data_IF_671388267826
#
_entry.id   IF_671388267826
#
_cell.length_a   1.000
_cell.length_b   1.000
_cell.length_c   1.000
_cell.angle_alpha   90.00
_cell.angle_beta   90.00
_cell.angle_gamma   90.00
#
_symmetry.space_group_name_H-M   'P 1'
#
loop_
_entity.id
_entity.type
_entity.pdbx_description
1 polymer ?
#
# COMPACT_ATOMS: atom_id res chain seq x y z
N UNK A 1 2.70 42.33 11.76
CA UNK A 1 1.49 42.77 10.44
C UNK A 1 0.17 41.85 10.43
N UNK A 2 -1.05 42.53 9.68
CA UNK A 2 -2.39 41.48 9.72
C UNK A 2 -2.30 41.84 8.39
N UNK A 3 -2.73 39.90 8.04
CA UNK A 3 -2.80 39.07 7.18
C UNK A 3 -4.53 39.34 6.97
N UNK A 4 -5.10 39.26 6.17
CA UNK A 4 -6.71 39.15 5.37
C UNK A 4 -6.79 38.43 4.69
N UNK A 5 -7.34 37.34 4.73
CA UNK A 5 -7.57 36.00 3.73
C UNK A 5 -8.82 36.23 2.82
N UNK A 6 -8.52 36.60 1.76
CA UNK A 6 -10.47 37.16 1.27
C UNK A 6 -10.32 35.95 -0.09
N UNK A 7 -10.77 34.52 0.10
CA UNK A 7 -10.51 33.08 -1.31
C UNK A 7 -9.11 32.99 -1.32
N UNK A 8 -8.49 33.39 -2.59
CA UNK A 8 -7.47 32.83 -2.81
C UNK A 8 -6.57 33.79 -2.56
N UNK A 9 -6.77 34.90 -2.38
CA UNK A 9 -6.01 36.20 -1.85
C UNK A 9 -5.44 36.11 -0.31
N UNK A 10 -4.38 36.53 -0.23
CA UNK A 10 -3.76 36.96 1.31
C UNK A 10 -3.07 38.86 1.04
N UNK A 11 -4.20 39.33 1.75
CA UNK A 11 -3.99 40.76 1.36
C UNK A 11 -3.13 41.02 3.05
N UNK A 12 -1.72 42.08 2.60
CA UNK A 12 -1.22 42.39 3.87
C UNK A 12 -1.18 44.21 3.94
N UNK A 13 -1.15 43.92 5.43
CA UNK A 13 -1.33 45.66 5.91
C UNK A 13 -0.05 45.41 7.14
N UNK A 14 0.79 46.57 7.18
CA UNK A 14 1.38 47.21 7.98
C UNK A 14 0.71 47.80 9.17
N UNK A 15 0.37 47.41 10.37
CA UNK A 15 -0.46 48.15 11.59
C UNK A 15 0.66 49.56 12.34
N UNK A 16 0.67 50.37 12.35
CA UNK A 16 1.43 51.59 12.82
C UNK A 16 0.34 52.18 13.79
N UNK A 17 1.13 52.48 15.49
CA UNK A 17 0.50 53.36 15.89
C UNK A 17 0.59 55.22 15.51
N UNK A 18 -0.57 55.95 15.15
CA UNK A 18 -0.58 57.49 14.62
C UNK A 18 -0.80 57.97 16.00
N UNK A 19 0.29 58.77 16.96
CA UNK A 19 0.36 59.48 17.82
C UNK A 19 -0.78 60.85 17.72
N UNK A 20 -1.62 61.29 19.03
CA UNK A 20 -2.16 62.43 19.03
C UNK A 20 -1.71 63.43 18.30
N UNK A 21 -1.85 64.88 17.71
CA UNK A 21 -0.97 65.94 17.11
C UNK A 21 -2.00 66.95 16.70
N UNK A 22 -1.36 68.27 16.29
CA UNK A 22 -2.30 69.45 15.53
C UNK A 22 -3.31 69.28 14.51
N UNK A 23 -2.67 68.13 13.61
CA UNK A 23 -4.22 67.88 12.59
C UNK A 23 -5.05 66.60 12.88
N UNK A 24 -4.28 65.90 14.01
CA UNK A 24 -5.29 64.39 14.49
C UNK A 24 -5.20 64.29 15.82
N UNK A 25 -6.55 64.61 16.46
CA UNK A 25 -6.70 65.13 18.02
C UNK A 25 -7.07 63.62 18.50
N UNK A 26 -6.66 62.57 17.99
CA UNK A 26 -7.28 61.42 18.80
C UNK A 26 -5.88 60.73 18.39
N UNK A 27 -4.82 59.38 19.08
CA UNK A 27 -4.36 58.89 18.53
C UNK A 27 -5.12 57.50 18.05
N UNK A 28 -4.83 57.35 16.86
CA UNK A 28 -5.49 55.70 16.26
C UNK A 28 -4.73 54.96 15.76
N UNK A 29 -5.13 53.95 15.56
CA UNK A 29 -4.02 52.86 14.75
C UNK A 29 -4.37 53.36 12.93
N UNK A 30 -3.22 52.93 12.41
CA UNK A 30 -3.43 53.10 10.90
C UNK A 30 -2.77 51.67 9.79
N UNK A 31 -3.47 51.56 9.06
CA UNK A 31 -3.09 50.05 8.81
C UNK A 31 -2.32 50.26 6.96
N UNK A 32 -1.43 50.56 6.73
CA UNK A 32 -0.81 50.94 5.61
C UNK A 32 -0.74 49.54 4.27
N UNK A 33 -1.62 49.17 3.56
CA UNK A 33 -1.62 48.29 2.47
C UNK A 33 -0.02 47.98 2.01
N UNK A 34 0.55 46.79 2.83
CA UNK A 34 1.48 46.40 1.49
C UNK A 34 1.21 45.66 0.25
N UNK A 35 0.66 44.71 -0.11
CA UNK A 35 -0.02 44.27 -1.33
C UNK A 35 -0.73 42.82 -1.03
N UNK A 36 -0.68 42.40 -2.42
CA UNK A 36 -1.18 40.69 -1.78
C UNK A 36 -0.34 39.53 -2.44
N UNK A 37 -0.63 38.42 -1.97
CA UNK A 37 -0.40 36.97 -2.22
C UNK A 37 -1.32 36.20 -2.49
N UNK A 38 -1.19 35.06 -3.47
CA UNK A 38 -1.90 33.93 -3.35
C UNK A 38 -1.94 33.24 -2.04
N UNK A 39 -2.83 32.32 -1.86
CA UNK A 39 -2.91 31.56 -0.43
C UNK A 39 -2.13 30.10 -0.78
N UNK A 40 -1.72 29.76 -2.09
CA UNK A 40 -1.43 28.82 -2.50
C UNK A 40 0.22 29.60 -2.99
N UNK A 41 0.24 30.42 -3.12
CA UNK A 41 2.12 31.02 -3.14
C UNK A 41 3.05 29.51 -2.13
N UNK A 42 4.44 29.43 -3.04
CA UNK A 42 5.26 28.90 -2.11
C UNK A 42 6.37 29.56 -2.04
N UNK A 43 6.66 30.83 -2.55
CA UNK A 43 7.56 31.68 -2.46
C UNK A 43 6.94 33.46 -2.16
N UNK A 44 7.74 34.18 -1.48
CA UNK A 44 6.94 35.34 -1.46
C UNK A 44 7.60 35.97 -2.40
N UNK A 45 6.99 36.65 -3.54
CA UNK A 45 7.17 37.43 -4.59
C UNK A 45 8.75 38.46 -4.63
N UNK A 46 9.48 38.68 -5.20
CA UNK A 46 10.43 39.65 -5.12
C UNK A 46 9.88 41.12 -4.88
N UNK A 47 8.97 41.52 -5.32
CA UNK A 47 8.45 42.96 -5.09
C UNK A 47 8.11 43.11 -3.53
N UNK A 48 7.09 42.43 -3.20
CA UNK A 48 7.14 41.76 -1.61
C UNK A 48 8.33 42.02 -0.97
N UNK A 49 9.28 41.32 -0.72
CA UNK A 49 10.88 41.45 -0.40
C UNK A 49 11.38 42.85 -0.42
N UNK A 50 11.22 43.63 -1.21
CA UNK A 50 11.93 45.01 -0.91
C UNK A 50 10.93 46.06 -0.32
N UNK A 51 9.66 45.94 0.23
CA UNK A 51 8.72 46.38 1.09
C UNK A 51 8.29 45.92 2.00
N UNK A 52 9.04 44.50 2.71
CA UNK A 52 8.53 43.68 3.83
C UNK A 52 10.04 43.73 4.88
N UNK A 53 9.59 43.70 6.04
CA UNK A 53 10.88 43.78 6.84
C UNK A 53 11.30 42.07 7.43
N UNK A 54 12.12 42.28 7.67
CA UNK A 54 12.47 40.63 7.91
C UNK A 54 11.59 39.89 8.77
N UNK A 55 11.08 40.53 9.87
CA UNK A 55 10.23 40.09 11.04
C UNK A 55 8.79 39.97 10.34
N UNK A 56 8.33 40.91 9.08
CA UNK A 56 7.15 40.50 8.31
C UNK A 56 6.94 39.35 7.08
N UNK A 57 8.42 38.97 7.00
CA UNK A 57 8.70 38.43 5.93
C UNK A 57 8.75 36.59 6.57
N UNK A 58 9.07 36.92 7.50
CA UNK A 58 8.90 35.71 8.57
C UNK A 58 7.22 35.20 8.92
N UNK A 59 6.66 35.82 9.68
CA UNK A 59 5.40 36.32 9.51
C UNK A 59 4.24 35.74 8.51
N UNK A 60 4.69 36.10 7.36
CA UNK A 60 4.45 35.72 5.86
C UNK A 60 4.56 34.33 5.44
N UNK A 61 5.58 34.29 5.96
CA UNK A 61 6.30 32.46 5.31
C UNK A 61 5.31 31.65 6.92
N UNK A 62 5.46 32.00 8.08
CA UNK A 62 4.54 31.42 8.66
C UNK A 62 3.26 30.90 8.94
N UNK A 63 2.60 31.92 8.14
CA UNK A 63 1.14 32.41 8.10
C UNK A 63 0.84 31.53 7.04
N UNK A 64 1.24 31.89 5.81
CA UNK A 64 0.99 31.93 4.58
C UNK A 64 1.52 30.31 3.78
N UNK A 65 2.45 30.84 3.79
CA UNK A 65 3.14 29.94 2.80
C UNK A 65 3.91 28.37 2.86
N UNK A 66 3.81 28.48 4.17
CA UNK A 66 4.09 27.05 4.97
C UNK A 66 2.84 26.08 4.67
N UNK A 67 1.73 26.68 5.52
CA UNK A 67 0.40 25.82 4.87
C UNK A 67 0.35 25.83 3.34
N UNK A 68 0.16 26.32 3.18
CA UNK A 68 0.53 26.30 1.25
C UNK A 68 0.99 25.01 0.69
N UNK A 69 2.20 25.07 1.22
CA UNK A 69 3.80 24.32 1.08
C UNK A 69 3.12 22.66 1.70
N UNK A 70 2.34 22.46 3.20
CA UNK A 70 1.78 21.68 3.53
C UNK A 70 1.01 21.05 2.62
N UNK A 71 0.11 21.76 2.66
CA UNK A 71 -1.46 21.69 1.87
C UNK A 71 -1.09 20.92 0.40
N UNK A 72 0.12 21.54 -0.24
CA UNK A 72 0.51 21.26 -1.78
C UNK A 72 0.92 19.54 -1.37
N UNK A 73 1.80 19.12 -0.65
CA UNK A 73 2.41 18.01 -0.10
C UNK A 73 1.28 17.15 0.10
N UNK A 74 0.60 17.63 0.93
CA UNK A 74 -0.52 16.43 1.10
C UNK A 74 -1.45 16.04 0.59
N UNK A 75 -1.71 17.07 -0.67
CA UNK A 75 -2.12 16.53 -2.06
C UNK A 75 -1.58 15.80 -2.68
N UNK A 76 -0.58 16.01 -3.02
CA UNK A 76 0.51 15.31 -3.19
C UNK A 76 0.52 13.65 -3.24
N UNK A 77 0.86 13.45 -1.92
CA UNK A 77 0.60 12.47 -0.89
C UNK A 77 -0.81 11.70 -1.39
N UNK A 78 -1.61 11.95 -1.38
CA UNK A 78 -3.23 11.81 -1.45
C UNK A 78 -3.09 11.27 -3.15
N UNK A 79 -2.79 11.97 -4.05
CA UNK A 79 -2.19 11.77 -5.31
C UNK A 79 -1.69 10.51 -5.73
N UNK A 80 -0.43 10.23 -4.49
CA UNK A 80 0.32 8.71 -4.58
C UNK A 80 -0.76 7.93 -4.35
N UNK A 81 -1.42 7.94 -3.32
CA UNK A 81 -2.04 6.83 -2.47
C UNK A 81 -2.87 6.01 -3.67
N UNK A 82 -2.88 5.01 -3.75
CA UNK A 82 -3.53 4.48 -4.39
C UNK A 82 -5.19 4.00 -3.91
N UNK A 83 -5.10 3.53 -3.08
CA UNK A 83 -6.60 3.36 -2.18
C UNK A 83 -6.98 4.85 -2.10
N UNK A 84 -6.65 5.93 -2.03
CA UNK A 84 -7.46 7.17 -2.35
C UNK A 84 -8.39 7.42 -4.22
N UNK A 85 -6.89 7.00 -4.54
CA UNK A 85 -7.68 6.98 -6.33
C UNK A 85 -8.51 6.20 -6.73
N UNK A 86 -8.25 4.97 -6.06
CA UNK A 86 -9.91 4.17 -6.41
C UNK A 86 -10.73 4.30 -5.21
N UNK A 87 -10.88 5.28 -4.53
CA UNK A 87 -12.02 5.37 -3.71
C UNK A 87 -12.70 6.76 -4.15
N UNK A 88 -11.75 7.90 -5.13
CA UNK A 88 -12.34 8.43 -6.04
C UNK A 88 -13.00 8.45 -7.20
N UNK A 89 -11.86 7.24 -7.76
CA UNK A 89 -12.80 6.57 -8.88
C UNK A 89 -13.75 6.23 -9.07
N UNK A 90 -14.08 5.29 -7.63
CA UNK A 90 -15.51 4.93 -7.47
C UNK A 90 -16.73 5.87 -7.45
N UNK A 91 -16.26 7.06 -6.88
CA UNK A 91 -16.94 8.18 -6.62
C UNK A 91 -17.77 8.73 -7.95
N UNK A 92 -16.49 9.55 -8.61
CA UNK A 92 -16.70 9.11 -10.16
C UNK A 92 -17.66 8.21 -11.12
N UNK A 93 -17.36 6.99 -10.89
CA UNK A 93 -18.02 6.49 -11.65
C UNK A 93 -19.41 5.88 -11.31
N UNK A 94 -19.52 5.53 -9.82
CA UNK A 94 -21.12 6.28 -9.69
C UNK A 94 -22.15 7.65 -10.11
N UNK A 95 -21.37 8.86 -9.46
CA UNK A 95 -21.56 9.73 -10.30
C UNK A 95 -22.42 9.74 -11.89
N UNK A 96 -21.20 8.53 -12.90
CA UNK A 96 -21.27 9.14 -14.22
C UNK A 96 -22.65 7.84 -14.14
N UNK A 97 -22.54 6.50 -13.58
CA UNK A 97 -23.77 5.71 -13.42
C UNK A 97 -25.21 6.59 -13.22
N UNK A 98 -25.16 7.27 -12.00
CA UNK A 98 -26.20 8.40 -11.70
C UNK A 98 -26.51 9.29 -13.48
N UNK A 99 -25.79 9.46 -13.68
CA UNK A 99 -25.90 10.79 -15.00
C UNK A 99 -26.59 10.06 -16.05
N UNK A 100 -25.96 8.55 -16.46
CA UNK A 100 -26.17 7.81 -17.21
C UNK A 100 -27.66 7.59 -17.84
N UNK A 101 -28.63 7.54 -16.09
CA UNK A 101 -29.76 7.51 -16.27
C UNK A 101 -30.96 8.82 -17.45
N UNK A 102 -29.48 9.74 -17.50
CA UNK A 102 -30.36 11.03 -18.46
C UNK A 102 -29.57 10.52 -19.76
N UNK A 103 -28.97 10.22 -19.67
CA UNK A 103 -28.33 10.05 -21.22
C UNK A 103 -27.26 8.67 -21.41
N UNK A 104 -27.56 7.98 -22.19
CA UNK A 104 -26.81 7.00 -22.29
C UNK A 104 -25.10 7.57 -22.91
N UNK A 105 -24.26 6.46 -22.26
CA UNK A 105 -23.15 6.75 -22.51
C UNK A 105 -22.35 5.34 -23.50
N UNK A 106 -21.49 4.98 -24.78
CA UNK A 106 -21.42 3.87 -25.75
C UNK A 106 -20.11 2.94 -24.50
N UNK A 107 -20.53 1.91 -24.73
CA UNK A 107 -19.94 0.83 -23.93
C UNK A 107 -18.29 1.24 -23.87
N UNK A 108 -18.06 0.89 -25.23
CA UNK A 108 -16.57 1.09 -25.45
C UNK A 108 -15.96 2.26 -24.42
N UNK A 109 -16.37 3.38 -24.01
CA UNK A 109 -16.05 4.30 -23.32
C UNK A 109 -15.26 3.52 -21.94
N UNK A 110 -16.05 2.90 -21.37
CA UNK A 110 -15.61 1.59 -20.37
C UNK A 110 -14.27 1.06 -20.27
N UNK A 111 -13.81 0.57 -21.94
CA UNK A 111 -13.05 -0.44 -21.66
C UNK A 111 -11.86 -0.13 -21.17
N UNK A 112 -11.35 1.08 -21.80
CA UNK A 112 -10.32 1.89 -21.18
C UNK A 112 -10.42 1.77 -19.16
N UNK A 113 -11.19 2.05 -18.54
CA UNK A 113 -11.77 1.93 -17.18
C UNK A 113 -11.43 0.42 -16.69
N UNK A 114 -11.78 -0.69 -17.64
CA UNK A 114 -11.66 -1.78 -16.80
C UNK A 114 -10.41 -2.26 -16.85
N UNK A 115 -9.72 -2.04 -17.64
CA UNK A 115 -8.55 -2.80 -17.98
C UNK A 115 -7.43 -1.50 -16.93
N UNK A 116 -8.30 -0.59 -16.79
CA UNK A 116 -7.50 -0.04 -15.63
C UNK A 116 -7.42 -0.98 -14.70
N UNK A 117 -8.29 -1.28 -13.95
CA UNK A 117 -9.04 -2.02 -13.02
C UNK A 117 -8.04 -3.18 -12.78
N UNK A 118 -8.10 -3.95 -13.89
CA UNK A 118 -7.20 -5.27 -13.82
C UNK A 118 -6.11 -5.08 -13.77
N UNK A 119 -5.39 -3.88 -13.99
CA UNK A 119 -3.61 -3.31 -13.45
C UNK A 119 -3.68 -3.25 -11.77
N UNK A 120 -4.51 -2.96 -11.19
CA UNK A 120 -4.20 -2.55 -10.12
C UNK A 120 -3.62 -3.71 -9.15
N UNK A 121 -2.76 -3.31 -8.78
CA UNK A 121 -1.91 -4.77 -7.92
C UNK A 121 -2.81 -4.70 -6.59
N UNK A 122 -3.31 -6.08 -6.13
CA UNK A 122 -4.19 -6.13 -4.78
C UNK A 122 -3.12 -6.97 -4.30
N UNK A 123 -3.16 -6.52 -2.79
CA UNK A 123 -2.70 -7.45 -1.76
C UNK A 123 -2.77 -8.94 -1.99
N UNK A 124 -3.66 -9.56 -2.51
CA UNK A 124 -4.65 -10.78 -2.33
C UNK A 124 -3.66 -11.92 -3.92
N UNK A 125 -3.57 -10.67 -4.39
CA UNK A 125 -2.18 -11.13 -5.96
C UNK A 125 -0.90 -10.77 -5.60
N UNK A 126 -0.47 -10.17 -4.75
CA UNK A 126 0.85 -10.30 -4.17
C UNK A 126 1.74 -11.30 -4.67
N UNK A 127 2.18 -11.79 -5.99
CA UNK A 127 3.46 -12.95 -5.90
C UNK A 127 4.25 -13.09 -4.53
N UNK A 128 4.06 -13.78 -3.52
CA UNK A 128 4.76 -14.91 -2.99
C UNK A 128 6.13 -15.11 -4.19
N UNK A 129 7.04 -14.33 -3.70
CA UNK A 129 8.72 -14.88 -4.20
C UNK A 129 8.86 -15.21 -5.47
N UNK A 130 9.50 -15.13 -6.39
CA UNK A 130 9.73 -15.74 -7.84
C UNK A 130 9.60 -17.36 -7.62
N UNK A 131 8.43 -17.82 -8.17
CA UNK A 131 7.79 -19.26 -8.25
C UNK A 131 9.34 -19.42 -9.31
N UNK A 132 10.57 -20.21 -8.85
CA UNK A 132 10.99 -21.18 -9.88
C UNK A 132 10.14 -21.77 -11.04
N UNK A 133 10.45 -21.47 -11.94
CA UNK A 133 9.65 -22.01 -13.16
C UNK A 133 8.92 -23.22 -12.54
N UNK A 134 7.81 -23.74 -12.93
CA UNK A 134 7.12 -24.99 -12.12
C UNK A 134 8.22 -25.94 -12.96
N UNK A 135 8.51 -26.78 -12.02
CA UNK A 135 8.75 -28.05 -12.77
C UNK A 135 7.94 -28.67 -13.83
N UNK A 136 8.31 -28.77 -14.79
CA UNK A 136 7.11 -29.66 -15.83
C UNK A 136 6.39 -30.56 -15.29
N UNK A 137 5.45 -30.75 -15.23
CA UNK A 137 4.35 -31.99 -14.79
C UNK A 137 5.07 -33.68 -14.67
N UNK A 138 5.79 -33.85 -15.71
CA UNK A 138 6.71 -34.88 -15.76
C UNK A 138 8.11 -34.79 -14.83
N UNK A 139 8.21 -33.88 -14.15
CA UNK A 139 9.45 -34.04 -13.44
C UNK A 139 9.06 -33.28 -12.00
N UNK A 140 7.87 -33.51 -11.74
CA UNK A 140 7.47 -33.24 -10.09
C UNK A 140 7.72 -34.35 -9.51
N UNK A 141 8.77 -34.69 -8.73
CA UNK A 141 8.88 -35.60 -7.75
C UNK A 141 8.18 -35.81 -6.81
N UNK A 142 8.08 -34.68 -5.99
CA UNK A 142 7.02 -34.73 -4.43
C UNK A 142 5.61 -34.42 -4.90
N UNK A 143 5.02 -34.25 -6.01
CA UNK A 143 3.72 -35.20 -6.80
C UNK A 143 3.82 -36.53 -6.80
N UNK A 144 4.71 -36.91 -7.34
CA UNK A 144 4.49 -38.23 -7.73
C UNK A 144 4.81 -39.30 -6.23
N UNK A 145 5.74 -38.93 -5.50
CA UNK A 145 5.53 -39.10 -4.17
C UNK A 145 4.03 -39.76 -3.49
N UNK A 146 3.62 -38.06 -2.93
CA UNK A 146 2.38 -37.85 -2.72
C UNK A 146 1.16 -39.03 -2.98
N UNK A 147 1.08 -39.06 -4.17
CA UNK A 147 0.29 -39.84 -5.37
C UNK A 147 0.76 -41.53 -4.53
N UNK A 148 1.96 -41.94 -4.55
CA UNK A 148 2.14 -43.38 -4.26
C UNK A 148 2.06 -43.88 -2.99
N UNK A 149 2.41 -42.91 -2.04
CA UNK A 149 2.09 -42.94 -0.59
C UNK A 149 0.93 -42.89 -0.20
N UNK A 150 -0.40 -42.31 -0.72
CA UNK A 150 -1.71 -42.44 -1.21
C UNK A 150 -2.45 -43.65 -1.34
N UNK A 151 -1.98 -44.25 -2.63
CA UNK A 151 -2.60 -45.06 -3.08
C UNK A 151 -1.75 -46.56 -2.32
N UNK A 152 -0.41 -46.55 -1.61
CA UNK A 152 -0.50 -47.24 -0.62
C UNK A 152 -1.03 -47.38 0.65
N UNK A 153 -1.38 -46.34 1.28
CA UNK A 153 -2.48 -46.30 2.49
C UNK A 153 -3.60 -46.92 1.78
N UNK A 154 -3.95 -46.81 0.66
CA UNK A 154 -5.35 -47.33 0.17
C UNK A 154 -5.36 -48.62 0.26
N UNK A 155 -4.52 -49.39 -0.10
CA UNK A 155 -4.08 -50.68 -0.55
C UNK A 155 -4.07 -51.20 0.79
N UNK A 156 -3.55 -50.41 1.79
CA UNK A 156 -3.50 -51.20 2.74
C UNK A 156 -5.16 -50.82 3.82
N UNK A 157 -5.79 -49.90 3.71
CA UNK A 157 -7.13 -49.91 3.97
C UNK A 157 -7.75 -51.04 3.04
N UNK A 158 -8.06 -51.31 2.42
CA UNK A 158 -8.53 -52.18 1.56
C UNK A 158 -7.81 -53.69 1.57
N UNK A 159 -7.33 -54.13 3.06
CA UNK A 159 -6.81 -55.19 2.93
C UNK A 159 -6.06 -56.06 2.14
N UNK A 160 -5.79 -55.10 1.27
CA UNK A 160 -4.55 -55.68 -0.15
C UNK A 160 -2.91 -56.70 0.91
N UNK A 161 -2.98 -56.19 2.52
CA UNK A 161 -1.71 -56.18 2.73
C UNK A 161 -2.21 -57.44 4.12
N UNK A 162 -3.45 -57.78 4.34
CA UNK A 162 -4.25 -58.62 5.31
C UNK A 162 -4.44 -57.86 6.69
N UNK A 163 -4.63 -58.56 7.86
CA UNK A 163 -4.58 -57.89 8.90
C UNK A 163 -2.90 -58.33 9.77
N UNK A 164 -2.80 -57.14 10.89
CA UNK A 164 -1.74 -57.39 11.08
C UNK A 164 -1.62 -58.51 12.53
N UNK A 165 -0.66 -60.01 12.22
CA UNK A 165 -0.44 -60.72 13.65
C UNK A 165 -0.63 -60.40 14.75
N UNK A 166 -1.48 -60.97 15.38
CA UNK A 166 -1.61 -61.00 17.19
C UNK A 166 -0.58 -60.64 17.71
N UNK A 167 0.99 -61.42 17.25
CA UNK A 167 2.01 -61.05 18.06
C UNK A 167 3.01 -60.73 16.80
N UNK A 168 3.90 -59.81 17.12
CA UNK A 168 5.38 -60.15 15.73
C UNK A 168 4.64 -59.26 14.96
N UNK A 169 3.87 -58.19 14.75
CA UNK A 169 4.04 -57.64 13.91
C UNK A 169 5.12 -56.97 13.30
N UNK A 170 6.02 -56.93 14.00
CA UNK A 170 7.18 -55.80 13.50
C UNK A 170 7.89 -56.69 13.16
N UNK A 171 7.71 -58.39 12.50
CA UNK A 171 8.67 -59.11 11.45
C UNK A 171 7.95 -58.97 10.63
N UNK A 172 6.71 -58.65 10.18
CA UNK A 172 6.03 -58.89 8.97
C UNK A 172 6.40 -57.81 8.03
N UNK A 173 6.31 -58.10 6.40
CA UNK A 173 6.99 -57.42 5.44
C UNK A 173 6.30 -55.60 5.32
N UNK A 174 4.89 -55.94 5.64
CA UNK A 174 4.38 -54.44 5.98
C UNK A 174 5.16 -53.48 6.72
N UNK A 175 5.62 -53.88 7.96
CA UNK A 175 5.57 -52.98 8.76
C UNK A 175 7.70 -52.52 8.98
N UNK A 176 8.30 -53.52 8.18
CA UNK A 176 9.57 -53.37 7.65
C UNK A 176 9.48 -52.29 6.67
N UNK A 177 8.96 -52.19 5.91
CA UNK A 177 8.69 -51.29 4.54
C UNK A 177 7.74 -49.84 5.16
N UNK A 178 7.17 -50.15 6.24
CA UNK A 178 7.00 -49.06 6.92
C UNK A 178 8.08 -48.44 7.52
N UNK A 179 8.66 -48.86 8.03
CA UNK A 179 10.00 -48.62 8.64
C UNK A 179 11.07 -47.53 7.94
N UNK A 180 10.85 -48.75 6.90
CA UNK A 180 11.86 -48.05 5.90
C UNK A 180 11.58 -46.76 4.84
N UNK A 181 10.13 -46.60 4.58
CA UNK A 181 9.19 -45.37 4.26
C UNK A 181 9.73 -44.42 4.93
N UNK A 182 9.68 -44.47 7.11
CA UNK A 182 9.45 -43.51 7.14
C UNK A 182 10.88 -42.88 7.74
N UNK A 183 12.06 -43.75 7.82
CA UNK A 183 12.90 -43.46 7.58
C UNK A 183 13.64 -42.48 6.31
N UNK A 184 13.17 -42.78 5.05
CA UNK A 184 13.20 -42.03 3.67
C UNK A 184 12.32 -40.65 4.09
N UNK A 185 11.42 -40.63 4.74
CA UNK A 185 10.36 -39.01 4.82
C UNK A 185 11.42 -38.53 6.19
N UNK A 186 11.60 -38.90 7.46
CA UNK A 186 12.10 -38.39 8.40
C UNK A 186 13.19 -38.51 9.25
N UNK A 187 14.06 -39.53 8.45
CA UNK A 187 15.60 -40.41 8.76
C UNK A 187 16.31 -38.30 8.81
N UNK A 188 17.78 -39.51 8.94
CA UNK A 188 18.72 -38.66 9.43
C UNK A 188 19.43 -37.86 7.30
N UNK A 189 20.30 -38.41 7.45
CA UNK A 189 21.53 -37.67 6.09
C UNK A 189 20.81 -37.45 5.04
N UNK A 190 19.95 -38.36 4.55
CA UNK A 190 19.09 -38.70 2.75
C UNK A 190 17.73 -38.48 3.15
N UNK A 191 17.09 -38.08 4.22
CA UNK A 191 15.69 -37.91 4.07
C UNK A 191 15.63 -36.96 3.50
N UNK A 192 14.00 -37.22 3.12
CA UNK A 192 12.96 -35.89 2.09
C UNK A 192 13.32 -34.85 3.31
N UNK A 193 12.42 -34.91 4.69
CA UNK A 193 12.67 -34.19 5.82
C UNK A 193 13.79 -32.90 5.76
N UNK A 194 14.83 -33.85 5.86
CA UNK A 194 16.85 -32.85 5.71
C UNK A 194 16.97 -32.37 4.59
N UNK A 195 16.37 -33.31 3.43
CA UNK A 195 16.45 -32.33 1.81
C UNK A 195 15.77 -30.92 2.32
N UNK A 196 14.25 -30.84 2.46
CA UNK A 196 14.03 -30.04 2.89
C UNK A 196 14.38 -28.95 3.79
N UNK A 197 14.83 -29.53 4.76
CA UNK A 197 15.57 -28.42 5.80
C UNK A 197 16.49 -27.95 5.13
N UNK A 198 17.47 -28.47 4.64
CA UNK A 198 18.57 -27.63 4.04
C UNK A 198 18.35 -27.07 3.33
N UNK A 199 17.13 -27.28 2.30
CA UNK A 199 16.86 -26.02 1.24
C UNK A 199 15.73 -24.75 1.73
N UNK A 200 15.85 -25.08 3.32
CA UNK A 200 15.12 -24.16 3.60
C UNK A 200 13.57 -23.87 3.29
N UNK A 201 12.89 -24.81 3.27
CA UNK A 201 11.47 -25.22 2.58
C UNK A 201 10.41 -25.54 4.24
N UNK A 202 11.52 -25.91 5.51
CA UNK A 202 10.96 -26.60 6.37
C UNK A 202 12.08 -26.26 7.30
N UNK A 203 11.50 -25.19 8.38
CA UNK A 203 11.97 -25.01 9.53
C UNK A 203 12.28 -25.98 10.20
N UNK A 204 13.48 -26.04 10.96
CA UNK A 204 14.30 -27.48 12.09
C UNK A 204 13.70 -26.88 13.31
N UNK A 205 12.47 -27.94 13.61
CA UNK A 205 11.89 -27.52 15.37
C UNK A 205 13.63 -27.45 16.06
N UNK A 206 13.64 -26.39 16.57
CA UNK A 206 14.38 -25.98 17.43
C UNK A 206 14.45 -26.94 18.84
N UNK A 207 15.47 -28.44 19.06
CA UNK A 207 14.98 -29.06 20.79
C UNK A 207 15.51 -28.44 22.18
#
# INVERSE_FOLDING_TARGET
MKINLRGRRAYLYRRRWVPAGPDVPNAHPAEDYLGAIDTNAESIPPELLTVLTATEQAQLREKVLLPAIQARAAAAKREQDPMWRIAEASRLLTEAAHCSQSALVPGSTLTVARKALDNIRLIDHMPTRPVAPPPRPADDKLADALVAIKAAAEAVSNGAYGKAPVEGARSTRAYRLWSELYRAVEGDESSLLRALQEKGFVKTRKS
#
